data_IF_146076693041
#
_entry.id   IF_146076693041
#
_cell.length_a   1.000
_cell.length_b   1.000
_cell.length_c   1.000
_cell.angle_alpha   90.00
_cell.angle_beta   90.00
_cell.angle_gamma   90.00
#
_symmetry.space_group_name_H-M   'P 1'
#
loop_
_entity.id
_entity.type
_entity.pdbx_description
1 polymer ?
#
# COMPACT_ATOMS: atom_id res chain seq x y z
N UNK A 1 -4.98 -23.21 -0.56
CA UNK A 1 -5.86 -22.03 -1.37
C UNK A 1 -5.23 -20.55 -0.41
N UNK A 2 -3.71 -20.35 -0.62
CA UNK A 2 -3.48 -19.39 0.09
C UNK A 2 -3.91 -18.90 -0.31
N UNK A 3 -4.30 -17.38 0.06
CA UNK A 3 -5.22 -16.51 -0.47
C UNK A 3 -4.08 -15.23 0.57
N UNK A 4 -3.25 -15.01 -0.05
CA UNK A 4 -2.65 -13.82 -0.01
C UNK A 4 -2.90 -12.38 -0.96
N UNK A 5 -3.82 -11.84 0.29
CA UNK A 5 -4.44 -10.92 -0.06
C UNK A 5 -3.67 -9.41 0.34
N UNK A 6 -3.56 -8.37 -1.13
CA UNK A 6 -2.59 -7.13 -0.73
C UNK A 6 -2.89 -6.92 0.10
N UNK A 7 -1.87 -5.80 0.86
CA UNK A 7 -2.65 -5.00 1.72
C UNK A 7 -1.77 -3.57 1.81
N UNK A 8 -2.52 -2.93 1.92
CA UNK A 8 -2.32 -1.15 1.28
C UNK A 8 -2.28 -0.62 2.45
N UNK A 9 -1.25 0.44 2.96
CA UNK A 9 -1.61 0.87 4.35
C UNK A 9 -1.55 2.25 3.84
N UNK A 10 -2.14 3.01 3.88
CA UNK A 10 -2.40 4.38 4.23
C UNK A 10 -3.49 5.18 4.85
N UNK A 11 -3.80 6.44 4.30
CA UNK A 11 -4.77 7.35 4.87
C UNK A 11 -5.73 7.64 3.72
N UNK A 12 -7.31 7.71 4.18
CA UNK A 12 -8.19 7.96 3.12
C UNK A 12 -7.96 9.12 2.38
N UNK A 13 -7.17 10.68 3.13
CA UNK A 13 -7.26 11.58 2.78
C UNK A 13 -5.82 12.02 1.97
N UNK A 14 -5.02 10.87 1.38
CA UNK A 14 -4.10 10.37 0.00
C UNK A 14 -5.19 10.31 -1.16
N UNK A 15 -4.95 10.68 -1.93
CA UNK A 15 -5.31 10.38 -3.74
C UNK A 15 -4.77 9.14 -4.16
N UNK A 16 -3.26 8.95 -3.60
CA UNK A 16 -2.61 7.95 -3.98
C UNK A 16 -3.32 6.45 -3.63
N UNK A 17 -3.13 6.47 -2.43
CA UNK A 17 -4.20 5.75 -1.58
C UNK A 17 -5.20 5.00 -2.31
N UNK A 18 -5.99 5.84 -2.70
CA UNK A 18 -7.72 5.91 -3.38
C UNK A 18 -7.48 5.28 -4.74
N UNK A 19 -6.31 5.22 -5.34
CA UNK A 19 -6.04 4.93 -6.64
C UNK A 19 -5.54 3.32 -6.75
N UNK A 20 -4.42 3.17 -5.19
CA UNK A 20 -4.02 2.01 -5.49
C UNK A 20 -5.04 1.12 -5.36
N UNK A 21 -6.27 1.57 -3.95
CA UNK A 21 -7.52 0.88 -3.81
C UNK A 21 -8.32 0.13 -5.19
N UNK A 22 -8.40 1.21 -5.78
CA UNK A 22 -9.09 1.02 -6.65
C UNK A 22 -8.95 0.57 -8.06
N UNK A 23 -7.36 0.24 -7.84
CA UNK A 23 -6.51 -0.99 -9.13
C UNK A 23 -6.60 -2.35 -8.35
N UNK A 24 -6.36 -2.58 -6.85
CA UNK A 24 -6.50 -3.82 -6.42
C UNK A 24 -8.15 -4.33 -5.84
N UNK A 25 -8.72 -3.21 -6.35
CA UNK A 25 -10.08 -4.05 -5.87
C UNK A 25 -10.39 -4.79 -4.36
N UNK A 26 -11.26 -6.02 -4.91
CA UNK A 26 -10.91 -7.15 -3.94
C UNK A 26 -9.93 -7.35 -3.64
N UNK A 27 -8.87 -7.61 -4.18
CA UNK A 27 -7.77 -8.42 -4.04
C UNK A 27 -7.02 -7.94 -3.07
N UNK A 28 -6.96 -6.41 -3.17
CA UNK A 28 -6.22 -5.51 -1.87
C UNK A 28 -7.59 -5.40 -0.38
N UNK A 29 -6.63 -5.34 0.59
CA UNK A 29 -7.25 -4.70 1.76
C UNK A 29 -6.55 -3.14 2.07
N UNK A 30 -7.43 -2.27 2.23
CA UNK A 30 -7.16 -1.09 2.17
C UNK A 30 -6.97 -1.09 4.09
N UNK A 31 -6.05 -0.43 4.82
CA UNK A 31 -5.60 -0.45 6.40
C UNK A 31 -5.30 1.36 6.14
N UNK A 32 -6.03 1.42 6.90
CA UNK A 32 -6.25 2.97 7.44
C UNK A 32 -5.25 3.09 8.84
N UNK A 33 -4.14 3.44 8.71
CA UNK A 33 -2.65 4.39 9.75
C UNK A 33 -2.75 5.55 10.59
N UNK A 34 -3.88 6.15 9.92
CA UNK A 34 -4.22 7.20 10.25
C UNK A 34 -4.60 7.49 12.11
N UNK A 35 -5.58 6.21 12.28
CA UNK A 35 -6.03 6.21 13.46
C UNK A 35 -5.26 5.04 14.17
N UNK A 36 -4.49 4.18 13.52
CA UNK A 36 -4.66 2.92 13.97
C UNK A 36 -2.30 2.82 13.96
N UNK A 37 -2.02 3.37 15.28
CA UNK A 37 -0.98 3.45 15.30
C UNK A 37 0.00 2.06 15.42
N UNK A 38 -0.47 0.81 15.44
CA UNK A 38 0.04 -0.46 15.39
C UNK A 38 0.36 -0.66 13.56
N UNK A 39 -1.10 -0.32 12.98
CA UNK A 39 -0.60 -0.68 11.83
C UNK A 39 0.27 0.64 10.82
N UNK A 40 0.46 1.93 11.71
CA UNK A 40 1.50 2.72 11.59
C UNK A 40 2.83 2.19 11.43
N UNK A 41 3.17 1.52 12.93
CA UNK A 41 4.52 0.84 13.09
C UNK A 41 4.51 -0.30 12.00
N UNK A 42 3.73 -1.47 11.94
CA UNK A 42 3.62 -2.28 10.90
C UNK A 42 4.30 -1.38 9.18
N UNK A 43 3.40 -0.72 9.00
CA UNK A 43 3.98 0.57 7.75
C UNK A 43 5.26 1.01 7.53
N UNK A 44 5.59 1.21 8.70
CA UNK A 44 7.15 1.67 9.20
C UNK A 44 8.37 0.98 8.86
N UNK A 45 8.10 -0.28 9.48
CA UNK A 45 8.70 -1.73 9.50
C UNK A 45 8.79 -2.23 8.07
N UNK A 46 7.93 -1.95 7.02
CA UNK A 46 8.17 -2.29 5.42
C UNK A 46 8.33 -0.95 5.10
N UNK A 47 8.34 0.04 5.15
CA UNK A 47 9.01 1.30 4.60
C UNK A 47 10.37 1.71 5.00
N UNK A 48 11.02 0.92 5.71
CA UNK A 48 12.66 0.72 6.63
C UNK A 48 12.55 2.51 7.20
N UNK A 49 11.32 2.87 8.41
CA UNK A 49 11.01 3.75 8.98
C UNK A 49 10.96 5.22 7.90
N UNK A 50 10.31 4.96 6.80
CA UNK A 50 9.87 6.21 6.04
C UNK A 50 8.47 6.36 6.00
N UNK A 51 7.83 7.35 6.61
CA UNK A 51 6.53 7.70 6.26
C UNK A 51 6.04 8.16 4.85
N UNK A 52 5.73 7.10 3.95
CA UNK A 52 5.57 6.95 2.60
C UNK A 52 4.35 6.36 2.76
N UNK A 53 3.41 6.83 1.68
CA UNK A 53 1.94 6.10 1.90
C UNK A 53 1.83 6.32 -0.19
N UNK A 54 0.95 5.53 -0.44
CA UNK A 54 0.74 4.12 0.11
C UNK A 54 1.39 2.83 0.45
N UNK A 55 1.72 2.22 1.19
CA UNK A 55 3.07 1.20 1.36
C UNK A 55 2.02 -0.11 0.99
N UNK A 56 2.54 -1.00 -0.05
CA UNK A 56 1.69 -1.86 -0.75
C UNK A 56 2.41 -3.03 -0.30
N UNK A 57 1.55 -4.35 0.05
CA UNK A 57 2.52 -5.87 0.54
C UNK A 57 1.84 -7.08 0.01
N UNK A 58 2.53 -7.50 -0.64
CA UNK A 58 1.97 -8.22 -1.70
C UNK A 58 2.49 -9.88 -1.53
N UNK A 59 2.85 -11.20 -0.52
CA UNK A 59 2.85 -12.33 -0.79
C UNK A 59 4.38 -12.25 0.01
N UNK A 60 5.44 -10.96 0.29
CA UNK A 60 6.46 -10.90 0.45
C UNK A 60 7.11 -9.36 -0.20
N UNK A 61 6.37 -9.30 -1.36
CA UNK A 61 6.77 -7.97 -2.15
C UNK A 61 6.74 -6.92 -1.65
N UNK A 62 7.25 -6.14 -1.04
CA UNK A 62 6.92 -4.56 -0.54
C UNK A 62 7.37 -3.42 -1.57
N UNK A 63 5.88 -3.30 -1.87
CA UNK A 63 6.22 -1.82 -2.78
C UNK A 63 5.70 -0.27 -2.01
N UNK A 64 6.86 0.84 -1.63
CA UNK A 64 6.71 1.73 -1.02
C UNK A 64 6.34 3.01 -2.40
N UNK A 65 5.20 3.79 -2.06
CA UNK A 65 4.70 4.64 -2.78
C UNK A 65 3.81 3.89 -4.09
N UNK A 66 2.61 4.89 -4.52
CA UNK A 66 1.84 4.30 -5.56
C UNK A 66 1.95 5.30 -6.68
N UNK A 67 2.53 5.28 -8.67
CA UNK A 67 2.58 5.97 -9.18
C UNK A 67 0.65 5.67 -10.12
N UNK A 68 0.16 6.29 -10.69
CA UNK A 68 -0.59 5.56 -11.52
C UNK A 68 -0.54 5.67 -13.38
N UNK A 69 0.77 6.78 -13.03
CA UNK A 69 1.34 6.55 -14.01
C UNK A 69 2.48 5.26 -14.62
N UNK A 70 1.55 4.61 -14.92
CA UNK A 70 2.99 3.18 -15.58
C UNK A 70 3.75 3.66 -15.95
N UNK A 71 4.82 3.62 -14.92
CA UNK A 71 6.55 3.77 -15.60
C UNK A 71 6.43 2.11 -15.80
N UNK A 72 5.64 1.90 -17.23
CA UNK A 72 6.07 1.21 -18.41
C UNK A 72 7.59 1.70 -19.08
N UNK A 73 9.16 1.32 -18.24
CA UNK A 73 10.23 1.41 -18.98
C UNK A 73 9.77 0.46 -20.18
N UNK A 74 9.82 1.06 -21.51
CA UNK A 74 9.49 0.89 -22.79
C UNK A 74 10.53 1.23 -23.69
N UNK A 75 11.74 1.32 -23.99
CA UNK A 75 12.23 1.68 -25.23
C UNK A 75 13.57 2.27 -24.53
#
# INVERSE_FOLDING_TARGET
>A
MSGDKIRIYGTDTCPFTRQARATYKEKAIFINVADDQDKLDEMLAYSGGKRIIPVIVDGGKVTVGFSPDGGSGGG
#
